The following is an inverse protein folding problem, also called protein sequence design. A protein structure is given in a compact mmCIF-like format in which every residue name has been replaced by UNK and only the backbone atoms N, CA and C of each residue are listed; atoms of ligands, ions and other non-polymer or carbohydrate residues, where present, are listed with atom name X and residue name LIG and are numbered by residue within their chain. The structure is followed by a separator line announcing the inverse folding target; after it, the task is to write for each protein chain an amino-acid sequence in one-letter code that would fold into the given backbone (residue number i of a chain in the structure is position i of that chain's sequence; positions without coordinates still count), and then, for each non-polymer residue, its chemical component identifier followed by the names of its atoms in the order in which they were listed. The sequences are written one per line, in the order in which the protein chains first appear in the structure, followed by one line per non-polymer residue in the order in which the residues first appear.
data_IF_552036458571
#
_entry.id   IF_552036458571
#
_cell.length_a   1.000
_cell.length_b   1.000
_cell.length_c   1.000
_cell.angle_alpha   90.00
_cell.angle_beta   90.00
_cell.angle_gamma   90.00
#
_symmetry.space_group_name_H-M   'P 1'
#
loop_
_entity.id
_entity.type
_entity.pdbx_description
1 polymer ?
#
# COMPACT_ATOMS: atom_id res chain seq x y z
N UNK A 1 0.60 -23.24 1.59
CA UNK A 1 -0.40 -23.05 2.39
C UNK A 1 -0.79 -24.16 3.08
N UNK A 2 -1.54 -24.66 4.19
CA UNK A 2 -1.75 -25.77 4.62
C UNK A 2 -2.92 -25.46 5.31
N UNK A 3 -4.21 -26.74 5.46
CA UNK A 3 -5.42 -26.50 6.51
C UNK A 3 -4.86 -26.17 7.80
N UNK A 4 -4.16 -26.97 8.34
CA UNK A 4 -3.14 -26.61 9.77
C UNK A 4 -3.13 -24.84 9.66
N UNK A 5 -2.62 -24.68 9.03
CA UNK A 5 -2.12 -22.82 9.07
C UNK A 5 -2.96 -22.35 8.93
N UNK A 6 -3.97 -22.26 8.42
CA UNK A 6 -5.12 -22.07 8.81
C UNK A 6 -6.08 -22.40 9.87
N UNK A 7 -6.02 -23.74 10.63
CA UNK A 7 -6.31 -23.81 11.59
C UNK A 7 -6.12 -22.72 13.06
N UNK A 8 -4.77 -22.67 12.46
CA UNK A 8 -4.44 -21.41 13.96
C UNK A 8 -4.39 -20.17 13.55
N UNK A 9 -4.74 -19.69 12.15
CA UNK A 9 -5.10 -18.34 11.77
C UNK A 9 -6.17 -18.48 12.23
N UNK A 10 -7.25 -18.71 12.17
CA UNK A 10 -8.88 -19.07 12.34
C UNK A 10 -9.27 -18.56 13.83
N UNK A 11 -7.75 -19.11 14.66
CA UNK A 11 -8.41 -19.08 16.40
C UNK A 11 -7.57 -18.25 16.74
N UNK A 12 -6.57 -17.66 16.09
CA UNK A 12 -5.95 -15.97 16.85
C UNK A 12 -7.30 -15.02 16.12
N UNK A 13 -8.08 -15.01 15.28
CA UNK A 13 -9.13 -14.20 14.65
C UNK A 13 -10.25 -14.50 15.78
N UNK A 14 -10.79 -15.66 16.28
CA UNK A 14 -11.99 -15.51 17.18
C UNK A 14 -11.55 -15.11 18.47
N UNK A 15 -9.94 -15.11 18.75
CA UNK A 15 -9.76 -14.33 19.87
C UNK A 15 -9.85 -12.69 19.80
N UNK A 16 -9.54 -12.27 18.58
CA UNK A 16 -8.96 -10.82 18.02
C UNK A 16 -11.14 -10.32 18.43
N UNK A 17 -11.63 -11.29 17.69
CA UNK A 17 -12.96 -11.06 17.59
C UNK A 17 -13.67 -10.63 18.73
N UNK A 18 -13.64 -12.07 19.64
CA UNK A 18 -14.12 -11.69 20.77
C UNK A 18 -13.54 -10.71 21.70
N UNK A 19 -12.25 -10.26 21.33
CA UNK A 19 -11.91 -8.73 22.04
C UNK A 19 -12.51 -7.88 21.47
N UNK A 20 -12.14 -7.84 20.20
CA UNK A 20 -12.59 -6.40 19.61
C UNK A 20 -13.90 -6.33 18.97
N UNK A 21 -14.65 -7.35 19.05
CA UNK A 21 -16.12 -7.38 18.05
C UNK A 21 -15.71 -6.79 16.44
N UNK A 22 -15.04 -7.02 16.08
CA UNK A 22 -14.46 -6.74 14.77
C UNK A 22 -14.62 -8.09 13.30
N UNK A 23 -15.81 -8.44 13.54
CA UNK A 23 -15.96 -9.59 12.57
C UNK A 23 -15.17 -9.08 11.16
N UNK A 24 -16.46 -8.17 10.86
CA UNK A 24 -16.65 -8.18 9.44
C UNK A 24 -15.37 -7.27 8.77
N UNK A 25 -14.27 -6.94 9.09
CA UNK A 25 -13.48 -6.02 9.15
C UNK A 25 -11.98 -6.98 7.98
N UNK A 26 -12.41 -8.21 8.54
CA UNK A 26 -11.24 -9.29 8.34
C UNK A 26 -11.36 -9.60 6.82
N UNK A 27 -10.51 -9.56 6.18
CA UNK A 27 -10.18 -10.21 4.42
C UNK A 27 -9.37 -10.81 3.69
N UNK A 28 -9.56 -11.94 3.54
CA UNK A 28 -8.68 -12.80 3.47
C UNK A 28 -7.93 -13.00 1.97
N UNK A 29 -6.90 -12.93 1.72
CA UNK A 29 -6.16 -12.61 0.25
C UNK A 29 -5.07 -13.95 -0.11
N UNK A 30 -5.60 -14.85 -0.90
CA UNK A 30 -5.17 -16.05 -1.07
C UNK A 30 -3.67 -16.16 -2.19
N UNK A 31 -2.54 -16.59 -2.04
CA UNK A 31 -1.76 -16.66 -2.87
C UNK A 31 -1.64 -18.06 -3.68
N UNK A 32 -1.27 -17.08 -5.44
CA UNK A 32 -1.91 -18.07 -6.52
C UNK A 32 -1.07 -19.43 -6.46
N UNK A 33 -0.24 -20.02 -5.26
CA UNK A 33 -0.07 -21.12 -5.38
C UNK A 33 -0.95 -22.17 -4.24
N UNK A 34 -2.23 -21.47 -3.60
CA UNK A 34 -3.03 -22.21 -2.82
C UNK A 34 -4.10 -22.72 -3.83
N UNK A 35 -4.23 -24.06 -3.85
CA UNK A 35 -5.11 -25.42 -4.86
C UNK A 35 -6.69 -24.49 -4.50
N UNK A 36 -7.21 -24.65 -5.44
CA UNK A 36 -8.73 -24.37 -5.64
C UNK A 36 -9.88 -25.11 -4.45
N UNK A 37 -9.83 -26.33 -4.18
CA UNK A 37 -10.54 -26.66 -2.95
C UNK A 37 -10.07 -26.51 -1.89
N UNK A 38 -8.61 -26.57 -1.21
CA UNK A 38 -8.36 -25.67 -0.30
C UNK A 38 -8.48 -24.24 -0.06
N UNK A 39 -9.01 -23.29 -0.62
CA UNK A 39 -9.43 -22.09 -1.49
C UNK A 39 -11.09 -22.16 -0.41
N UNK A 40 -11.77 -22.63 -1.31
CA UNK A 40 -13.36 -23.31 -1.09
C UNK A 40 -13.56 -23.67 0.05
N UNK A 41 -13.09 -24.35 1.14
CA UNK A 41 -12.61 -24.97 2.65
C UNK A 41 -12.54 -23.78 3.20
N UNK A 42 -11.36 -23.10 3.21
CA UNK A 42 -11.06 -21.83 3.88
C UNK A 42 -12.19 -20.68 3.65
N UNK A 43 -12.71 -20.37 2.18
CA UNK A 43 -14.01 -19.60 2.19
C UNK A 43 -14.90 -19.67 2.84
N UNK A 44 -15.18 -21.41 2.93
CA UNK A 44 -16.57 -22.17 3.75
C UNK A 44 -16.65 -22.00 5.21
N UNK A 45 -15.45 -22.38 5.36
CA UNK A 45 -15.19 -22.22 7.35
C UNK A 45 -15.13 -20.96 7.38
N UNK A 46 -14.77 -19.49 6.27
CA UNK A 46 -14.14 -17.93 7.22
C UNK A 46 -16.00 -17.94 6.31
N UNK A 47 -16.67 -16.59 7.40
CA UNK A 47 -17.59 -16.30 7.25
C UNK A 47 -16.57 -14.40 6.64
N UNK A 48 -15.67 -14.40 6.41
CA UNK A 48 -15.09 -13.22 5.91
C UNK A 48 -15.14 -13.12 4.00
N UNK A 49 -15.13 -11.92 3.75
CA UNK A 49 -15.16 -11.46 2.38
C UNK A 49 -14.20 -11.74 1.56
N UNK A 50 -14.00 -11.97 0.39
CA UNK A 50 -12.94 -12.55 -0.02
C UNK A 50 -12.80 -11.84 -0.99
N UNK A 51 -11.14 -11.08 -1.11
CA UNK A 51 -11.24 -10.01 -1.96
C UNK A 51 -9.70 -10.40 -2.48
N UNK A 52 -10.40 -10.86 -3.96
CA UNK A 52 -9.25 -10.84 -4.82
C UNK A 52 -8.36 -10.26 -5.54
N UNK A 53 -8.46 -8.36 -5.02
CA UNK A 53 -7.90 -7.51 -5.40
C UNK A 53 -7.43 -6.58 -3.76
N UNK A 54 -6.99 -6.74 -2.88
CA UNK A 54 -6.38 -5.98 -2.03
C UNK A 54 -5.52 -5.24 -2.41
N UNK A 55 -5.58 -4.32 -3.26
CA UNK A 55 -4.31 -3.64 -3.98
C UNK A 55 -4.05 -2.49 -2.49
N UNK A 56 -4.08 -1.83 -1.44
CA UNK A 56 -4.02 -0.85 -0.94
C UNK A 56 -4.36 -0.93 0.64
N UNK A 57 -3.69 -0.26 1.41
CA UNK A 57 -3.89 -0.14 2.88
C UNK A 57 -3.39 1.08 3.63
N UNK A 58 -3.94 2.24 4.10
CA UNK A 58 -3.58 3.44 3.88
C UNK A 58 -2.83 3.79 2.91
N UNK A 59 -3.29 3.57 2.02
CA UNK A 59 -2.93 4.24 0.63
C UNK A 59 -1.31 3.64 0.52
N UNK A 60 -1.05 2.41 0.79
CA UNK A 60 0.18 1.52 0.07
C UNK A 60 -0.28 0.61 -0.18
N UNK A 61 1.10 -0.03 -1.01
CA UNK A 61 0.62 -1.51 -1.05
C UNK A 61 0.68 -2.43 -0.27
N UNK A 62 -0.46 -3.21 -0.29
CA UNK A 62 -0.56 -4.46 1.16
C UNK A 62 0.65 -5.56 0.38
N UNK A 63 1.18 -5.72 -0.86
CA UNK A 63 1.70 -6.67 -1.15
C UNK A 63 2.67 -6.26 -2.36
N UNK A 64 3.52 -6.42 -2.26
CA UNK A 64 5.04 -6.09 -3.23
C UNK A 64 5.44 -6.79 -4.20
N UNK A 65 4.95 -7.00 -5.64
CA UNK A 65 5.59 -7.87 -6.29
C UNK A 65 6.80 -8.01 -6.52
N UNK A 66 7.29 -8.73 -7.40
CA UNK A 66 8.69 -8.74 -8.01
C UNK A 66 9.48 -7.53 -8.22
N UNK A 67 8.54 -6.55 -9.10
CA UNK A 67 9.06 -5.56 -9.31
C UNK A 67 8.60 -4.23 -8.29
N UNK A 68 9.37 -3.93 -7.36
CA UNK A 68 9.55 -2.96 -6.28
C UNK A 68 9.42 -1.89 -6.72
N UNK A 69 10.40 -1.61 -8.25
CA UNK A 69 9.87 -0.14 -8.84
C UNK A 69 8.37 0.05 -9.30
N UNK A 70 7.93 -0.91 -9.87
CA UNK A 70 6.10 -1.10 -10.48
C UNK A 70 5.14 -0.26 -9.54
N UNK A 71 5.40 -1.41 -8.50
CA UNK A 71 4.73 -1.05 -7.32
C UNK A 71 4.52 0.27 -6.68
N UNK A 72 5.63 1.05 -6.71
CA UNK A 72 5.62 2.15 -6.23
C UNK A 72 5.38 3.23 -7.51
N UNK A 73 5.49 2.85 -8.47
CA UNK A 73 5.85 4.35 -9.67
C UNK A 73 4.27 5.00 -9.68
N UNK A 74 3.47 4.59 -8.66
CA UNK A 74 2.51 5.54 -8.38
C UNK A 74 2.45 6.47 -7.89
N UNK A 75 3.66 6.71 -6.80
CA UNK A 75 4.55 7.50 -5.89
C UNK A 75 4.83 9.07 -6.98
N UNK A 76 5.54 8.69 -7.67
CA UNK A 76 6.08 9.24 -8.76
C UNK A 76 4.66 10.08 -9.55
N UNK A 77 3.84 9.73 -10.33
CA UNK A 77 2.67 9.67 -10.75
C UNK A 77 2.10 11.39 -9.62
N UNK A 78 2.35 10.65 -8.60
CA UNK A 78 1.46 11.43 -7.52
C UNK A 78 1.89 12.96 -7.56
N UNK A 79 3.31 12.86 -7.24
CA UNK A 79 4.21 13.53 -7.06
C UNK A 79 4.19 15.09 -8.46
N UNK A 80 4.61 14.27 -9.41
CA UNK A 80 3.89 14.88 -11.02
C UNK A 80 2.68 15.62 -10.78
N UNK A 81 1.89 15.16 -10.72
CA UNK A 81 0.48 15.63 -10.64
C UNK A 81 0.27 17.06 -9.99
N UNK A 82 1.33 16.64 -8.58
CA UNK A 82 0.51 17.50 -7.48
C UNK A 82 1.89 19.08 -8.26
N UNK A 83 2.95 18.21 -8.47
CA UNK A 83 3.59 19.65 -9.11
C UNK A 83 3.73 20.57 -10.54
N UNK A 84 2.88 20.02 -11.33
CA UNK A 84 2.04 19.85 -12.31
C UNK A 84 1.17 21.10 -12.02
N UNK A 85 0.18 20.73 -11.13
CA UNK A 85 -0.85 21.61 -10.84
C UNK A 85 -0.40 23.06 -9.87
N UNK A 86 0.84 22.95 -9.33
CA UNK A 86 1.55 24.11 -9.02
C UNK A 86 2.10 25.46 -9.64
N UNK A 87 2.43 24.64 -10.90
CA UNK A 87 3.23 25.06 -11.53
C UNK A 87 2.02 26.68 -12.24
N UNK A 88 0.95 26.11 -12.05
CA UNK A 88 0.26 26.87 -12.77
C UNK A 88 -0.21 28.27 -11.86
N UNK A 89 0.37 28.21 -10.70
CA UNK A 89 0.29 29.30 -9.49
C UNK A 89 1.76 29.96 -9.29
N UNK A 90 1.65 31.45 -9.29
CA UNK A 90 2.53 32.59 -9.18
C UNK A 90 3.19 32.26 -7.53
N UNK A 91 3.95 31.05 -7.88
CA UNK A 91 4.71 30.85 -6.11
C UNK A 91 6.31 31.97 -6.35
N UNK A 92 6.45 31.99 -5.25
CA UNK A 92 7.79 33.01 -4.70
C UNK A 92 8.70 31.65 -4.96
N UNK A 93 9.98 31.80 -4.75
CA UNK A 93 11.03 30.84 -4.94
C UNK A 93 11.37 30.34 -3.14
N UNK A 94 10.96 30.80 -1.95
CA UNK A 94 10.40 30.44 -0.78
C UNK A 94 9.10 29.89 -0.51
N UNK A 95 8.25 29.62 -1.60
CA UNK A 95 6.84 29.09 -1.56
C UNK A 95 6.96 28.10 -1.78
N UNK A 96 7.59 27.73 -3.16
CA UNK A 96 8.07 26.69 -3.65
C UNK A 96 8.70 25.43 -2.64
N UNK A 97 9.52 26.00 -2.32
CA UNK A 97 10.52 25.10 -1.22
C UNK A 97 9.49 24.72 0.03
N UNK A 98 8.50 25.59 0.44
CA UNK A 98 7.78 25.15 1.68
C UNK A 98 6.87 24.02 1.38
N UNK A 99 6.28 24.17 0.04
CA UNK A 99 5.20 23.67 -0.65
C UNK A 99 5.94 22.12 -1.03
N UNK A 100 6.97 22.17 -1.33
CA UNK A 100 7.81 20.66 -2.13
C UNK A 100 8.08 20.15 -0.58
N UNK A 101 8.83 20.73 0.04
CA UNK A 101 8.55 19.98 2.00
C UNK A 101 7.41 19.64 2.84
N UNK A 102 6.59 20.64 3.01
CA UNK A 102 5.39 20.04 3.37
C UNK A 102 4.16 19.13 2.76
N UNK A 103 5.10 18.90 1.20
CA UNK A 103 3.86 18.08 1.08
C UNK A 103 4.05 16.91 0.08
N UNK A 104 5.52 17.17 -0.85
CA UNK A 104 6.45 16.14 -1.95
C UNK A 104 7.00 15.29 -0.63
N UNK A 105 8.40 16.19 0.07
CA UNK A 105 8.61 14.81 0.82
C UNK A 105 8.05 14.49 2.05
N UNK A 106 6.92 14.80 2.48
CA UNK A 106 5.67 14.17 3.43
C UNK A 106 5.07 12.96 2.92
N UNK A 107 4.99 12.76 1.61
CA UNK A 107 4.28 12.02 0.90
C UNK A 107 5.74 10.66 1.21
N UNK A 108 6.56 11.34 -0.12
CA UNK A 108 8.00 10.44 0.17
C UNK A 108 8.06 9.80 1.67
N UNK A 109 8.34 10.28 2.63
CA UNK A 109 8.88 9.80 4.30
C UNK A 109 7.39 9.15 4.16
N UNK A 110 6.15 9.61 4.19
CA UNK A 110 4.90 8.49 4.71
C UNK A 110 5.59 6.93 4.08
N UNK A 111 5.48 6.54 2.92
CA UNK A 111 6.13 5.39 1.78
C UNK A 111 7.59 5.00 2.59
N UNK A 112 8.82 5.78 2.77
CA UNK A 112 9.97 5.14 3.66
C UNK A 112 9.66 4.51 5.02
N UNK A 113 8.80 5.55 5.65
CA UNK A 113 8.47 4.77 7.03
C UNK A 113 8.14 3.09 6.92
N UNK A 114 7.87 2.75 6.38
CA UNK A 114 7.03 1.21 5.77
C UNK A 114 8.05 0.32 4.91
N UNK A 115 8.17 1.11 4.15
CA UNK A 115 8.97 0.61 2.40
C UNK A 115 9.99 1.19 2.24
N UNK A 116 11.61 -0.01 2.26
CA UNK A 116 12.83 0.35 1.43
C UNK A 116 12.39 0.98 -0.16
N UNK A 117 12.18 2.55 -0.56
CA UNK A 117 12.12 2.68 -1.93
C UNK A 117 13.43 2.54 -2.99
N UNK A 118 12.83 2.24 -4.39
CA UNK A 118 13.89 1.41 -5.10
C UNK A 118 14.65 2.67 -4.85
N UNK A 119 16.38 3.31 -5.59
CA UNK A 119 16.83 3.97 -5.78
C UNK A 119 16.84 4.79 -6.45
N UNK A 120 16.35 4.29 -7.87
CA UNK A 120 15.97 5.37 -9.38
C UNK A 120 14.74 5.75 -8.94
N UNK A 121 13.74 5.55 -8.22
CA UNK A 121 12.46 6.02 -7.91
C UNK A 121 13.06 7.04 -6.86
N UNK A 122 13.62 7.17 -6.10
CA UNK A 122 14.00 8.48 -5.29
C UNK A 122 15.06 9.33 -6.45
N UNK A 123 15.38 8.85 -7.23
CA UNK A 123 16.18 9.68 -7.88
C UNK A 123 15.36 10.60 -8.80
N UNK A 124 14.30 9.81 -8.97
CA UNK A 124 13.14 10.17 -10.38
C UNK A 124 12.39 11.21 -9.55
N UNK A 125 12.46 10.98 -8.08
CA UNK A 125 11.60 12.25 -7.66
C UNK A 125 12.06 12.93 -6.96
N UNK A 126 13.44 13.16 -6.94
CA UNK A 126 14.17 14.22 -6.79
C UNK A 126 14.61 15.03 -7.80
N UNK A 127 14.55 14.69 -8.81
CA UNK A 127 14.92 15.32 -10.14
C UNK A 127 13.69 16.27 -10.49
N UNK A 128 12.33 15.80 -10.52
CA UNK A 128 10.99 16.54 -10.25
C UNK A 128 10.97 17.68 -9.40
N UNK A 129 11.55 17.35 -8.51
CA UNK A 129 11.71 18.41 -6.92
C UNK A 129 12.59 19.41 -7.85
N UNK A 130 13.93 19.52 -8.42
CA UNK A 130 14.31 20.25 -9.11
C UNK A 130 14.09 20.98 -9.99
N UNK A 131 13.30 20.31 -10.91
CA UNK A 131 13.00 21.27 -12.00
C UNK A 131 11.18 22.13 -11.65
N UNK A 132 10.96 22.04 -10.43
CA UNK A 132 9.84 22.79 -10.25
C UNK A 132 10.05 24.05 -9.77
#
# INVERSE_FOLDING_TARGET
ASWREWKKISGILEVYERASGQKHKTTILFSPIVGAELRADIIKDCEARVQNNCERYLGMPIMVGRSRYHAFSKIKDRVWQKLSNWKNQFLSPSGKEVLLKAVIQAITTYYMSVFKLPKKLCQEIASLMAKF
#
